data_IF_769084161263
#
_entry.id   IF_769084161263
#
_cell.length_a   1.000
_cell.length_b   1.000
_cell.length_c   1.000
_cell.angle_alpha   90.00
_cell.angle_beta   90.00
_cell.angle_gamma   90.00
#
_symmetry.space_group_name_H-M   'P 1'
#
loop_
_entity.id
_entity.type
_entity.pdbx_description
1 polymer ?
#
# COMPACT_ATOMS: atom_id res chain seq x y z
N UNK A 1 15.31 3.58 7.06
CA UNK A 1 14.30 3.73 6.08
C UNK A 1 13.14 3.70 6.46
N UNK A 2 11.85 5.23 5.87
CA UNK A 2 11.24 5.42 6.48
C UNK A 2 10.23 4.75 5.23
N UNK A 3 8.99 4.30 5.73
CA UNK A 3 7.84 3.45 4.47
C UNK A 3 6.77 4.45 4.54
N UNK A 4 6.34 5.51 3.87
CA UNK A 4 5.60 5.94 2.95
C UNK A 4 4.57 5.32 2.45
N UNK A 5 3.36 4.67 3.24
CA UNK A 5 2.18 3.93 2.71
C UNK A 5 0.84 4.08 2.66
N UNK A 6 1.07 4.24 0.84
CA UNK A 6 -0.58 4.89 0.54
C UNK A 6 -1.71 3.90 0.17
N UNK A 7 -2.63 3.88 1.70
CA UNK A 7 -3.86 3.13 1.10
C UNK A 7 -4.78 3.90 0.80
N UNK A 8 -6.02 3.09 0.42
CA UNK A 8 -7.13 3.42 -0.09
C UNK A 8 -7.80 2.32 -1.15
N UNK A 9 -9.19 2.35 -1.49
CA UNK A 9 -9.77 1.43 -2.61
C UNK A 9 -8.94 1.35 -3.56
N UNK A 10 -9.21 0.22 -4.13
CA UNK A 10 -8.93 0.14 -5.52
C UNK A 10 -9.40 1.30 -6.24
N UNK A 11 -8.08 2.08 -7.05
CA UNK A 11 -8.80 3.12 -7.52
C UNK A 11 -9.30 4.48 -7.00
N UNK A 12 -8.50 4.83 -5.66
CA UNK A 12 -8.26 6.04 -5.22
C UNK A 12 -7.04 6.91 -5.85
N UNK A 13 -6.86 6.06 -6.72
CA UNK A 13 -5.65 7.28 -7.17
C UNK A 13 -3.86 6.95 -6.41
N UNK A 14 -4.22 5.97 -5.46
CA UNK A 14 -2.52 5.47 -5.01
C UNK A 14 -1.97 5.29 -6.21
N UNK A 15 -1.61 4.78 -7.07
CA UNK A 15 -0.25 4.58 -8.21
C UNK A 15 0.48 5.62 -8.67
N UNK A 16 -0.74 6.52 -9.47
CA UNK A 16 -0.43 7.97 -9.48
C UNK A 16 0.02 8.84 -8.66
N UNK A 17 -0.55 8.56 -7.47
CA UNK A 17 -0.02 9.91 -6.30
C UNK A 17 1.33 9.43 -5.41
N UNK A 18 1.46 7.76 -6.13
CA UNK A 18 2.91 7.37 -5.63
C UNK A 18 3.81 7.95 -6.47
N UNK A 19 3.70 7.93 -7.91
CA UNK A 19 4.43 8.29 -8.66
C UNK A 19 4.88 9.59 -8.63
N UNK A 20 3.74 10.47 -8.53
CA UNK A 20 3.58 12.13 -8.25
C UNK A 20 4.53 12.45 -7.27
N UNK A 21 4.67 11.75 -6.35
CA UNK A 21 5.05 12.28 -5.08
C UNK A 21 6.35 11.50 -5.24
N UNK A 22 6.98 10.29 -5.71
CA UNK A 22 8.22 9.65 -6.13
C UNK A 22 8.90 11.23 -6.78
N UNK A 23 8.31 10.93 -8.04
CA UNK A 23 9.08 12.11 -8.66
C UNK A 23 9.44 13.87 -8.00
N UNK A 24 8.37 13.86 -7.22
CA UNK A 24 8.65 15.02 -6.60
C UNK A 24 9.82 15.24 -5.67
N UNK A 25 9.92 13.90 -4.71
CA UNK A 25 10.83 14.01 -3.86
C UNK A 25 12.20 13.99 -4.40
N UNK A 26 12.53 12.72 -5.41
CA UNK A 26 13.55 12.52 -6.36
C UNK A 26 14.15 14.02 -6.79
N UNK A 27 13.25 14.93 -7.14
CA UNK A 27 13.25 16.45 -7.93
C UNK A 27 13.94 17.21 -6.47
N UNK A 28 13.36 17.31 -5.09
CA UNK A 28 13.62 17.76 -4.15
C UNK A 28 14.88 17.32 -3.21
N UNK A 29 15.48 16.25 -4.06
CA UNK A 29 17.13 15.95 -3.64
C UNK A 29 17.11 14.74 -2.66
N UNK A 30 15.78 14.17 -2.31
CA UNK A 30 15.43 13.26 -1.05
C UNK A 30 15.76 11.83 -1.67
N UNK A 31 16.86 11.18 -1.32
CA UNK A 31 17.48 9.89 -1.51
C UNK A 31 16.01 8.99 -0.92
N UNK A 32 14.94 8.66 -2.20
CA UNK A 32 13.81 7.38 -2.37
C UNK A 32 13.64 7.18 -3.11
N UNK A 33 13.18 5.77 -2.94
CA UNK A 33 12.84 4.85 -3.98
C UNK A 33 11.21 4.77 -4.05
N UNK A 34 10.60 3.77 -5.16
CA UNK A 34 9.24 3.44 -5.46
C UNK A 34 9.04 2.20 -5.38
N UNK A 35 8.15 1.59 -4.46
CA UNK A 35 7.50 0.10 -4.79
C UNK A 35 6.52 -0.08 -5.27
N UNK A 36 6.40 -0.90 -6.40
CA UNK A 36 4.88 -1.15 -6.73
C UNK A 36 4.48 -2.17 -6.32
N UNK A 37 3.10 -2.82 -6.63
CA UNK A 37 2.34 -4.04 -6.33
C UNK A 37 2.70 -5.01 -7.11
N UNK A 38 2.96 -6.04 -6.23
CA UNK A 38 3.53 -7.05 -6.61
C UNK A 38 1.80 -7.74 -7.48
N UNK A 39 0.67 -7.58 -6.90
CA UNK A 39 -0.30 -8.01 -7.57
C UNK A 39 -0.57 -7.69 -9.17
N UNK A 40 0.14 -6.66 -9.23
CA UNK A 40 -0.16 -5.94 -10.47
C UNK A 40 1.09 -7.05 -11.69
N UNK A 41 1.96 -7.53 -11.10
CA UNK A 41 2.69 -8.48 -12.01
C UNK A 41 2.48 -9.70 -12.44
N UNK A 42 1.61 -10.35 -11.18
CA UNK A 42 0.75 -11.72 -11.21
C UNK A 42 -0.15 -11.17 -12.21
N UNK A 43 -1.23 -10.01 -12.72
CA UNK A 43 -2.61 -9.88 -13.60
C UNK A 43 -1.31 -9.76 -14.89
N UNK A 44 -0.49 -8.83 -15.16
CA UNK A 44 0.64 -8.71 -16.20
C UNK A 44 1.17 -10.27 -16.68
N UNK A 45 1.45 -10.66 -16.49
CA UNK A 45 1.95 -12.27 -16.42
C UNK A 45 0.98 -12.96 -16.36
N UNK A 46 -0.17 -13.25 -16.48
CA UNK A 46 -1.46 -13.68 -17.01
C UNK A 46 -1.02 -15.33 -15.28
N UNK A 47 -0.49 -15.25 -13.95
CA UNK A 47 -0.46 -16.20 -12.96
C UNK A 47 -1.23 -16.22 -12.04
N UNK A 48 -2.70 -16.35 -12.19
CA UNK A 48 -3.76 -15.45 -11.48
C UNK A 48 -3.64 -16.67 -10.35
N UNK A 49 -3.26 -18.01 -10.26
CA UNK A 49 -3.26 -19.32 -9.78
C UNK A 49 -2.27 -18.91 -8.15
N UNK A 50 -1.38 -17.96 -8.54
CA UNK A 50 -0.32 -17.50 -7.65
C UNK A 50 -1.33 -16.54 -6.10
N UNK A 51 -2.73 -16.18 -7.07
CA UNK A 51 -3.85 -15.75 -5.82
C UNK A 51 -3.74 -16.44 -4.37
N UNK A 52 -3.31 -17.72 -4.55
CA UNK A 52 -4.17 -18.62 -4.00
C UNK A 52 -2.97 -18.71 -2.76
N UNK A 53 -1.80 -17.87 -3.12
CA UNK A 53 -0.44 -18.66 -1.82
C UNK A 53 0.04 -16.84 -1.68
N UNK A 54 -0.42 -16.96 -0.62
CA UNK A 54 -0.66 -15.76 0.84
C UNK A 54 0.59 -15.27 1.03
N UNK A 55 1.00 -16.77 1.24
CA UNK A 55 2.81 -16.30 1.85
C UNK A 55 3.94 -16.12 0.77
N UNK A 56 3.93 -16.57 -0.31
CA UNK A 56 4.15 -16.25 -1.47
C UNK A 56 4.07 -14.43 -1.70
N UNK A 57 3.06 -14.74 -2.22
CA UNK A 57 2.95 -12.69 -2.52
C UNK A 57 3.21 -11.87 -1.62
N UNK A 58 3.41 -12.18 0.41
CA UNK A 58 3.71 -12.05 1.04
C UNK A 58 5.57 -11.68 1.10
N UNK A 59 5.91 -12.64 0.72
CA UNK A 59 7.52 -12.46 0.95
C UNK A 59 8.12 -11.86 -0.65
N UNK A 60 7.12 -11.81 -1.50
CA UNK A 60 7.37 -11.35 -2.93
C UNK A 60 7.44 -9.54 -2.39
N UNK A 61 6.51 -8.87 -2.07
CA UNK A 61 6.11 -7.88 -1.28
C UNK A 61 7.03 -7.11 -0.59
N UNK A 62 6.98 -8.04 0.35
CA UNK A 62 8.17 -7.72 1.66
C UNK A 62 9.88 -7.68 0.82
N UNK A 63 10.09 -8.62 0.57
CA UNK A 63 11.11 -8.71 -0.46
C UNK A 63 11.45 -7.25 -1.12
N UNK A 64 10.71 -6.98 -2.01
CA UNK A 64 10.93 -5.25 -2.71
C UNK A 64 11.12 -4.45 -1.60
N UNK A 65 10.77 -4.34 -0.12
CA UNK A 65 11.08 -3.50 0.98
C UNK A 65 12.59 -3.66 1.49
N UNK A 66 12.77 -4.75 1.73
CA UNK A 66 13.93 -4.61 2.16
C UNK A 66 15.15 -5.11 1.36
N UNK A 67 15.43 -4.75 -0.09
CA UNK A 67 16.11 -4.82 -0.92
C UNK A 67 16.66 -3.42 -1.10
N UNK A 68 15.79 -2.14 -0.32
CA UNK A 68 16.18 -0.98 -0.30
C UNK A 68 16.56 -0.55 1.33
N UNK A 69 16.21 -1.54 2.06
CA UNK A 69 17.20 -1.00 3.54
C UNK A 69 18.42 -0.66 3.69
N UNK A 70 18.67 0.27 4.24
CA UNK A 70 19.76 1.23 4.90
C UNK A 70 20.52 1.50 2.89
N UNK A 71 19.79 1.53 2.25
CA UNK A 71 20.29 2.01 0.80
C UNK A 71 19.88 3.30 0.50
N UNK A 72 18.23 3.37 0.68
CA UNK A 72 17.51 4.82 0.59
C UNK A 72 17.35 5.52 2.40
N UNK A 73 16.76 6.75 2.28
CA UNK A 73 16.09 6.98 3.27
C UNK A 73 14.72 6.77 3.46
N UNK A 74 13.86 7.16 2.27
CA UNK A 74 12.74 6.62 2.30
C UNK A 74 12.07 6.02 1.12
N UNK A 75 11.00 4.78 1.18
CA UNK A 75 10.48 4.57 0.35
C UNK A 75 8.81 5.02 0.16
N UNK A 76 8.31 5.04 -0.87
CA UNK A 76 6.74 4.92 -1.05
C UNK A 76 6.39 3.61 -2.06
N UNK A 77 4.91 3.80 -1.39
CA UNK A 77 4.58 2.11 -1.79
C UNK A 77 2.96 2.50 -2.09
N UNK A 78 2.42 1.79 -2.93
CA UNK A 78 0.61 2.31 -2.98
C UNK A 78 0.17 0.62 -2.80
N UNK A 79 1.08 -0.39 -2.38
CA UNK A 79 1.19 -1.64 -1.71
C UNK A 79 1.49 -2.01 -0.39
N UNK A 80 1.37 -1.38 0.49
CA UNK A 80 1.27 -1.26 1.72
C UNK A 80 1.48 -3.21 2.74
N UNK A 81 2.41 -3.57 3.04
CA UNK A 81 2.20 -5.22 3.38
C UNK A 81 0.94 -5.76 3.62
N UNK A 82 0.43 -4.53 4.84
CA UNK A 82 -0.43 -4.89 5.69
C UNK A 82 -2.06 -4.88 4.96
N UNK A 83 -1.61 -4.70 3.46
CA UNK A 83 -2.96 -4.80 2.63
C UNK A 83 -3.59 -6.35 2.34
N UNK A 84 -2.25 -7.16 2.33
CA UNK A 84 -1.81 -8.70 2.18
C UNK A 84 -3.09 -9.54 2.82
N UNK A 85 -3.21 -8.70 4.29
CA UNK A 85 -4.86 -9.04 4.62
C UNK A 85 -5.57 -9.08 4.60
N UNK A 86 -6.15 -8.13 4.19
CA UNK A 86 -7.97 -8.43 3.24
C UNK A 86 -8.15 -8.82 2.06
N UNK A 87 -6.89 -9.39 1.73
CA UNK A 87 -6.69 -10.21 0.13
C UNK A 87 -6.62 -11.91 1.01
N UNK A 88 -6.76 -12.48 2.06
CA UNK A 88 -6.65 -13.27 2.24
C UNK A 88 -8.05 -14.13 2.17
N UNK A 89 -8.12 -14.91 0.99
CA UNK A 89 -9.10 -15.65 0.52
C UNK A 89 -8.80 -17.26 0.35
N UNK A 90 -9.36 -18.11 0.39
CA UNK A 90 -10.13 -18.42 1.21
C UNK A 90 -10.40 -18.12 2.69
N UNK A 91 -11.13 -17.60 3.50
CA UNK A 91 -10.64 -17.57 4.58
C UNK A 91 -11.39 -18.55 5.13
N UNK A 92 -10.99 -19.07 6.19
CA UNK A 92 -9.78 -19.37 7.13
C UNK A 92 -8.74 -19.56 6.39
N UNK A 93 -7.95 -19.02 6.03
CA UNK A 93 -6.09 -19.41 5.32
C UNK A 93 -5.19 -19.57 6.75
N UNK A 94 -4.25 -19.04 7.24
CA UNK A 94 -4.14 -19.12 8.37
C UNK A 94 -3.76 -18.39 9.33
N UNK A 95 -4.57 -18.20 10.90
CA UNK A 95 -5.07 -17.12 11.25
C UNK A 95 -3.58 -16.48 11.83
N UNK A 96 -2.16 -17.32 12.07
CA UNK A 96 -1.12 -16.85 12.50
C UNK A 96 -0.64 -16.20 11.14
N UNK A 97 -0.69 -16.39 9.83
CA UNK A 97 -0.36 -15.28 8.51
C UNK A 97 -0.60 -14.06 8.67
N UNK A 98 -1.85 -13.93 9.60
CA UNK A 98 -2.35 -12.45 9.47
C UNK A 98 -1.40 -11.90 10.46
N UNK A 99 -1.11 -12.18 11.32
CA UNK A 99 -1.03 -11.76 12.76
C UNK A 99 0.98 -12.04 12.04
N UNK A 100 1.77 -12.42 11.41
CA UNK A 100 2.78 -12.36 10.39
C UNK A 100 2.80 -11.35 9.29
N UNK A 101 1.64 -11.08 8.96
CA UNK A 101 1.84 -9.66 8.28
C UNK A 101 1.96 -8.41 9.09
N UNK A 102 1.01 -8.52 9.76
CA UNK A 102 0.77 -7.20 10.87
C UNK A 102 2.25 -6.64 11.76
N UNK A 103 3.02 -7.85 11.75
CA UNK A 103 4.35 -8.21 12.78
C UNK A 103 5.72 -7.19 11.37
N UNK A 104 5.53 -8.34 10.60
CA UNK A 104 6.25 -7.73 9.22
C UNK A 104 5.85 -6.72 9.18
N UNK A 105 4.79 -5.50 8.93
CA UNK A 105 4.31 -4.48 8.76
C UNK A 105 4.71 -3.42 10.07
N UNK A 106 4.61 -3.87 11.15
CA UNK A 106 5.26 -3.04 11.91
C UNK A 106 6.49 -3.01 12.67
N UNK A 107 7.30 -4.14 11.67
CA UNK A 107 9.10 -3.68 11.75
C UNK A 107 9.62 -2.73 11.05
N UNK A 108 8.53 -2.35 10.29
CA UNK A 108 9.16 -0.95 9.77
C UNK A 108 8.92 0.13 10.19
N UNK A 109 9.40 1.58 9.84
CA UNK A 109 9.10 2.49 10.22
C UNK A 109 8.13 3.47 9.10
N UNK A 110 6.93 3.71 9.60
CA UNK A 110 5.97 3.60 8.56
C UNK A 110 5.24 4.86 8.64
N UNK A 111 4.69 5.60 7.71
CA UNK A 111 4.08 6.86 7.67
C UNK A 111 2.85 6.19 6.94
N UNK A 112 2.03 6.42 7.57
CA UNK A 112 0.20 5.57 6.65
C UNK A 112 -0.29 6.72 6.39
N UNK A 113 -0.72 6.86 4.99
CA UNK A 113 -1.42 8.12 3.85
C UNK A 113 -2.77 7.02 3.62
N UNK A 114 -4.07 7.46 4.11
CA UNK A 114 -5.24 7.22 3.48
C UNK A 114 -5.69 7.95 3.07
N UNK A 115 -6.29 7.46 1.83
CA UNK A 115 -6.50 8.64 0.33
C UNK A 115 -8.19 8.02 0.25
N UNK A 116 -8.43 9.26 0.51
CA UNK A 116 -10.18 8.96 0.15
C UNK A 116 -10.61 9.43 -1.14
N UNK A 117 -10.75 8.56 -1.94
CA UNK A 117 -11.66 8.51 -3.40
C UNK A 117 -11.94 9.85 -3.89
N UNK A 118 -12.00 10.65 -4.51
CA UNK A 118 -12.58 11.95 -4.66
C UNK A 118 -12.79 12.38 -6.62
N UNK A 119 -12.96 11.11 -7.34
CA UNK A 119 -13.36 10.92 -8.98
C UNK A 119 -13.91 9.70 -8.66
N UNK A 120 -14.47 9.38 -9.94
CA UNK A 120 -15.39 8.15 -10.44
C UNK A 120 -14.55 6.93 -10.59
N UNK A 121 -15.70 6.12 -10.20
CA UNK A 121 -14.83 4.38 -10.36
C UNK A 121 -14.57 4.39 -11.52
N UNK A 122 -12.96 3.39 -11.91
CA UNK A 122 -12.62 3.52 -13.54
C UNK A 122 -12.44 2.08 -13.46
N UNK A 123 -13.05 1.10 -14.26
CA UNK A 123 -13.00 0.05 -14.04
C UNK A 123 -11.57 -0.63 -14.70
N UNK A 124 -10.86 -0.06 -15.59
CA UNK A 124 -9.29 -0.26 -16.17
C UNK A 124 -8.57 -0.77 -15.26
N UNK A 125 -8.00 -1.94 -15.54
CA UNK A 125 -6.82 -2.47 -15.33
C UNK A 125 -7.67 -3.00 -13.76
N UNK A 126 -8.57 -3.68 -13.34
CA UNK A 126 -9.20 -4.30 -11.92
C UNK A 126 -10.10 -5.22 -12.12
N UNK A 127 -10.08 -5.80 -10.83
CA UNK A 127 -10.49 -7.19 -10.58
C UNK A 127 -11.43 -7.00 -9.37
N UNK A 128 -12.31 -5.23 -9.13
CA UNK A 128 -13.24 -5.15 -8.29
C UNK A 128 -14.29 -4.46 -9.07
N UNK A 129 -15.35 -4.19 -8.67
CA UNK A 129 -16.31 -3.55 -8.96
C UNK A 129 -16.16 -1.89 -8.27
N UNK A 130 -17.09 -1.26 -8.24
CA UNK A 130 -17.63 -0.01 -7.17
C UNK A 130 -17.61 -0.55 -5.81
N UNK A 131 -19.00 -1.17 -5.42
CA UNK A 131 -19.00 -1.66 -4.89
C UNK A 131 -18.08 -2.53 -3.58
N UNK A 132 -17.71 -3.04 -4.27
CA UNK A 132 -16.31 -4.35 -3.87
C UNK A 132 -15.18 -3.18 -3.24
N UNK A 133 -14.70 -2.32 -3.76
CA UNK A 133 -13.84 -1.09 -3.57
C UNK A 133 -14.48 -0.83 -2.89
N UNK A 134 -15.56 -0.35 -2.66
CA UNK A 134 -16.41 0.31 -1.15
C UNK A 134 -15.91 -0.28 0.25
N UNK A 135 -16.28 -1.58 0.28
CA UNK A 135 -16.19 -2.30 1.29
C UNK A 135 -15.06 -2.58 1.49
N UNK A 136 -14.19 -2.79 0.45
CA UNK A 136 -12.64 -3.28 1.09
C UNK A 136 -12.19 -1.94 1.25
N UNK A 137 -12.41 -0.68 1.61
CA UNK A 137 -11.88 0.40 1.84
C UNK A 137 -12.20 0.45 3.33
N UNK A 138 -13.63 0.07 3.95
CA UNK A 138 -14.04 -0.29 5.00
C UNK A 138 -13.49 -0.90 5.63
N UNK A 139 -13.25 -2.08 5.19
CA UNK A 139 -12.32 -3.20 5.37
C UNK A 139 -10.81 -2.99 5.73
N UNK A 140 -10.10 -1.94 5.18
CA UNK A 140 -8.74 -1.55 5.13
C UNK A 140 -8.87 -0.52 6.66
N UNK A 141 -9.60 0.19 6.69
CA UNK A 141 -9.83 1.42 7.91
C UNK A 141 -10.33 0.43 9.36
N UNK A 142 -10.95 -0.33 9.21
CA UNK A 142 -11.50 -1.07 10.63
C UNK A 142 -10.01 -2.08 10.83
N UNK A 143 -9.42 -2.00 9.68
CA UNK A 143 -8.41 -3.21 10.17
C UNK A 143 -7.19 -2.14 10.87
N UNK A 144 -7.12 -1.20 9.80
CA UNK A 144 -6.09 0.01 10.73
C UNK A 144 -6.13 0.34 12.53
N UNK A 145 -7.63 0.79 12.26
CA UNK A 145 -8.31 0.99 13.86
C UNK A 145 -7.98 -0.02 14.94
N UNK A 146 -8.52 -1.06 14.50
CA UNK A 146 -8.53 -2.34 15.10
C UNK A 146 -7.01 -3.03 15.68
N UNK A 147 -6.23 -2.42 14.96
CA UNK A 147 -4.56 -2.67 14.75
C UNK A 147 -4.08 -1.85 15.74
N UNK A 148 -4.69 -0.78 15.88
CA UNK A 148 -3.95 0.92 16.34
C UNK A 148 -2.96 1.71 15.83
N UNK A 149 -3.11 0.88 14.53
CA UNK A 149 -2.50 1.73 13.61
C UNK A 149 -2.57 3.07 13.06
N UNK A 150 -1.51 4.07 13.77
CA UNK A 150 -2.11 5.63 13.16
C UNK A 150 -2.08 5.87 12.09
N UNK A 151 -2.86 6.48 11.14
CA UNK A 151 -2.82 7.17 9.62
C UNK A 151 -3.36 8.78 9.56
N UNK A 152 -3.00 9.28 8.79
CA UNK A 152 -3.66 10.21 8.05
C UNK A 152 -4.37 10.22 7.00
N UNK A 153 -5.87 10.88 7.08
CA UNK A 153 -7.09 10.96 5.73
C UNK A 153 -6.73 12.30 4.70
N UNK A 154 -6.04 11.77 3.70
CA UNK A 154 -6.18 12.64 2.64
C UNK A 154 -7.11 12.59 1.39
N UNK A 155 -7.63 13.83 0.89
CA UNK A 155 -8.23 13.10 -0.18
C UNK A 155 -7.20 13.38 -1.46
N UNK A 156 -7.47 12.03 -2.54
CA UNK A 156 -6.60 12.15 -3.22
C UNK A 156 -6.64 13.03 -4.31
N UNK A 157 -7.21 14.53 -4.64
CA UNK A 157 -6.74 15.40 -5.43
C UNK A 157 -6.02 16.42 -4.56
N UNK A 158 -5.69 16.19 -3.21
CA UNK A 158 -4.75 17.18 -3.10
C UNK A 158 -3.47 16.74 -2.29
N UNK A 159 -3.59 15.44 -2.14
CA UNK A 159 -1.95 15.37 -1.62
C UNK A 159 -1.00 15.63 -2.74
N UNK A 160 -0.48 16.02 -1.99
CA UNK A 160 1.42 16.53 -2.61
C UNK A 160 2.11 16.70 -1.93
N UNK A 161 3.31 17.25 -2.24
CA UNK A 161 4.97 16.72 -0.87
C UNK A 161 4.72 17.76 -0.12
N UNK A 162 4.08 18.94 -0.17
CA UNK A 162 4.11 20.08 0.43
C UNK A 162 3.28 19.27 1.96
N UNK A 163 2.27 18.87 1.43
CA UNK A 163 1.61 18.06 2.48
C UNK A 163 2.01 16.68 3.28
N UNK A 164 2.97 16.48 1.95
CA UNK A 164 3.95 15.33 2.77
C UNK A 164 4.78 15.62 3.95
N UNK A 165 5.95 16.45 3.52
CA UNK A 165 6.86 16.96 3.78
C UNK A 165 6.96 17.07 5.27
N UNK A 166 5.68 17.87 6.42
CA UNK A 166 5.69 17.71 7.61
C UNK A 166 5.69 15.87 8.23
N UNK A 167 5.13 15.42 7.74
CA UNK A 167 5.38 13.96 8.19
C UNK A 167 6.71 13.22 8.41
N UNK A 168 7.57 13.76 7.16
CA UNK A 168 8.91 13.05 7.09
C UNK A 168 9.98 12.79 8.07
N UNK A 169 9.87 14.85 8.90
CA UNK A 169 10.37 14.78 9.91
C UNK A 169 10.06 14.58 11.18
N UNK A 170 9.02 13.63 11.25
CA UNK A 170 8.60 12.92 12.72
C UNK A 170 9.09 11.40 12.86
#
# INVERSE_FOLDING_TARGET
MKVINLFGAPGSGKSTIRARIFSDMKIAGFKVEEVTEYAKDIVWEERFNVFQDQIYILGKQNRRLLRLQDKVDYVITDSPVLLGVCYMTPIPYFESLEQLIIAVFKSYDNINIFLNRTHEYQEYGRNHNEEEANVLSNDIKSLMIKNNIPFIEMNSSEVSLEHILPLLEK
#
